data_IF_458591941898
#
_entry.id   IF_458591941898
#
_cell.length_a   1.000
_cell.length_b   1.000
_cell.length_c   1.000
_cell.angle_alpha   90.00
_cell.angle_beta   90.00
_cell.angle_gamma   90.00
#
_symmetry.space_group_name_H-M   'P 1'
#
loop_
_entity.id
_entity.type
_entity.pdbx_description
1 polymer ?
#
# COMPACT_ATOMS: atom_id res chain seq x y z
N UNK A 1 -12.11 -22.26 -14.72
CA UNK A 1 -12.75 -22.03 -13.29
C UNK A 1 -13.15 -20.26 -13.56
N UNK A 2 -14.58 -20.39 -12.70
CA UNK A 2 -14.92 -19.00 -13.17
C UNK A 2 -14.04 -17.93 -12.31
N UNK A 3 -13.75 -16.69 -13.11
CA UNK A 3 -12.99 -15.90 -13.01
C UNK A 3 -13.53 -14.93 -11.43
N UNK A 4 -12.77 -14.31 -10.52
CA UNK A 4 -13.07 -13.20 -9.39
C UNK A 4 -13.27 -12.35 -10.03
N UNK A 5 -14.64 -11.46 -9.60
CA UNK A 5 -14.97 -10.05 -10.37
C UNK A 5 -14.22 -8.97 -9.02
N UNK A 6 -13.68 -8.47 -9.33
CA UNK A 6 -13.26 -7.44 -8.56
C UNK A 6 -13.50 -6.01 -8.97
N UNK A 7 -14.05 -5.14 -8.04
CA UNK A 7 -14.38 -3.62 -8.42
C UNK A 7 -13.01 -2.91 -7.87
N UNK A 8 -12.46 -1.90 -8.19
CA UNK A 8 -11.35 -1.01 -8.37
C UNK A 8 -12.10 0.16 -7.55
N UNK A 9 -12.01 0.86 -6.15
CA UNK A 9 -12.69 2.00 -5.28
C UNK A 9 -11.29 2.69 -5.41
N UNK A 10 -11.43 3.67 -6.36
CA UNK A 10 -10.63 4.80 -6.12
C UNK A 10 -9.61 4.60 -7.70
N UNK A 11 -9.14 5.83 -8.29
CA UNK A 11 -8.53 5.72 -9.60
C UNK A 11 -7.43 7.09 -9.45
N UNK A 12 -6.36 6.59 -8.49
CA UNK A 12 -5.18 7.31 -8.75
C UNK A 12 -3.92 6.42 -8.61
N UNK A 13 -2.89 6.52 -8.47
CA UNK A 13 -1.48 5.85 -9.04
C UNK A 13 -1.84 4.62 -8.48
N UNK A 14 -2.38 4.08 -7.28
CA UNK A 14 -2.56 2.88 -7.00
C UNK A 14 -3.78 2.17 -7.72
N UNK A 15 -4.52 2.72 -7.59
CA UNK A 15 -5.98 2.14 -8.71
C UNK A 15 -5.53 2.02 -10.16
N UNK A 16 -4.45 2.58 -10.77
CA UNK A 16 -4.17 3.02 -12.36
C UNK A 16 -3.33 1.43 -11.97
N UNK A 17 -2.09 1.41 -11.42
CA UNK A 17 -1.66 0.23 -11.61
C UNK A 17 -2.71 -1.07 -10.65
N UNK A 18 -3.62 -1.17 -9.96
CA UNK A 18 -4.55 -2.42 -9.63
C UNK A 18 -5.13 -2.94 -10.74
N UNK A 19 -5.58 -1.77 -11.94
CA UNK A 19 -6.02 -2.27 -13.08
C UNK A 19 -5.21 -3.01 -13.71
N UNK A 20 -4.31 -2.13 -14.04
CA UNK A 20 -2.86 -2.95 -14.95
C UNK A 20 -2.91 -4.23 -14.35
N UNK A 21 -2.38 -4.73 -12.90
CA UNK A 21 -2.45 -5.95 -12.07
C UNK A 21 -3.76 -7.12 -12.38
N UNK A 22 -4.84 -6.48 -12.58
CA UNK A 22 -6.35 -7.50 -12.66
C UNK A 22 -6.22 -7.59 -14.21
N UNK A 23 -5.70 -6.99 -15.22
CA UNK A 23 -5.57 -7.12 -16.54
C UNK A 23 -4.54 -8.27 -17.15
N UNK A 24 -3.36 -8.20 -16.17
CA UNK A 24 -2.63 -9.24 -16.05
C UNK A 24 -2.89 -10.47 -15.90
N UNK A 25 -3.82 -10.61 -14.40
CA UNK A 25 -4.19 -11.61 -13.82
C UNK A 25 -5.22 -12.68 -14.24
N UNK A 26 -4.99 -13.94 -15.01
CA UNK A 26 -5.90 -14.72 -15.31
C UNK A 26 -7.11 -15.17 -14.70
N UNK A 27 -7.04 -15.57 -13.62
CA UNK A 27 -8.39 -15.61 -12.80
C UNK A 27 -9.20 -14.43 -12.36
N UNK A 28 -8.99 -13.09 -12.72
CA UNK A 28 -9.38 -12.41 -12.15
C UNK A 28 -10.41 -11.78 -13.47
N UNK A 29 -11.69 -10.60 -13.17
CA UNK A 29 -12.31 -10.15 -14.29
C UNK A 29 -12.34 -8.85 -13.46
N UNK A 30 -11.87 -7.34 -13.93
CA UNK A 30 -12.68 -6.11 -13.82
C UNK A 30 -14.06 -6.21 -13.40
N UNK A 31 -15.04 -5.66 -12.38
CA UNK A 31 -16.55 -5.81 -12.69
C UNK A 31 -16.84 -4.34 -12.79
N UNK A 32 -15.65 -3.62 -12.55
CA UNK A 32 -16.37 -2.13 -12.67
C UNK A 32 -14.94 -0.71 -11.70
N UNK A 33 -15.24 0.45 -11.88
CA UNK A 33 -14.31 1.11 -11.39
C UNK A 33 -15.48 2.41 -10.71
N UNK A 34 -15.36 2.37 -9.74
CA UNK A 34 -16.02 3.31 -8.48
C UNK A 34 -15.14 4.72 -8.31
N UNK A 35 -15.56 5.69 -9.19
CA UNK A 35 -14.98 7.04 -8.81
C UNK A 35 -16.16 8.46 -8.59
N UNK A 36 -15.50 9.19 -7.47
CA UNK A 36 -16.29 10.35 -7.03
C UNK A 36 -17.22 10.84 -8.53
N UNK A 37 -16.81 11.54 -9.30
CA UNK A 37 -17.46 11.58 -10.30
C UNK A 37 -17.08 10.64 -11.59
N UNK A 38 -17.97 9.99 -11.94
CA UNK A 38 -18.30 9.23 -12.87
C UNK A 38 -18.78 9.59 -14.80
N UNK A 39 -18.88 10.86 -14.14
CA UNK A 39 -19.66 11.98 -15.69
C UNK A 39 -18.50 12.47 -15.84
N UNK A 40 -17.37 12.81 -15.38
CA UNK A 40 -16.24 13.45 -16.02
C UNK A 40 -15.56 12.54 -17.16
N UNK A 41 -15.04 13.32 -18.21
CA UNK A 41 -14.35 12.80 -18.92
C UNK A 41 -13.45 11.44 -18.49
N UNK A 42 -13.64 10.04 -19.30
CA UNK A 42 -12.67 9.48 -18.43
C UNK A 42 -11.29 8.97 -19.42
N UNK A 43 -10.47 8.36 -18.67
CA UNK A 43 -9.29 8.62 -19.08
C UNK A 43 -8.98 7.15 -19.99
N UNK A 44 -8.36 7.05 -20.85
CA UNK A 44 -8.21 6.13 -22.12
C UNK A 44 -8.72 4.40 -21.22
N UNK A 45 -7.50 4.40 -20.40
CA UNK A 45 -7.48 3.13 -19.58
C UNK A 45 -9.01 2.69 -19.10
N UNK A 46 -9.64 3.93 -18.81
CA UNK A 46 -11.33 3.45 -17.73
C UNK A 46 -12.15 3.22 -19.32
N UNK A 47 -12.28 3.27 -20.40
CA UNK A 47 -13.05 3.44 -21.60
C UNK A 47 -13.46 1.77 -21.44
N UNK A 48 -12.77 1.17 -21.68
CA UNK A 48 -13.21 -0.78 -21.41
C UNK A 48 -14.46 -0.90 -20.25
N UNK A 49 -14.33 -0.16 -19.17
CA UNK A 49 -14.91 -0.53 -18.02
C UNK A 49 -16.23 0.29 -17.76
N UNK A 50 -16.69 -0.25 -16.88
CA UNK A 50 -18.08 0.29 -16.44
C UNK A 50 -17.62 1.20 -15.16
N UNK A 51 -18.05 2.48 -15.14
CA UNK A 51 -17.18 3.35 -14.38
C UNK A 51 -18.81 3.87 -13.73
N UNK A 52 -18.95 4.13 -12.08
CA UNK A 52 -19.78 4.01 -11.30
C UNK A 52 -19.41 5.38 -10.21
N UNK A 53 -20.34 5.79 -9.86
CA UNK A 53 -20.20 6.54 -8.45
C UNK A 53 -20.63 5.93 -7.24
N UNK A 54 -21.07 4.74 -7.04
CA UNK A 54 -21.02 3.56 -5.93
C UNK A 54 -21.10 2.13 -6.08
N UNK A 55 -20.64 1.03 -5.49
CA UNK A 55 -19.85 0.46 -5.95
C UNK A 55 -21.47 -0.40 -5.96
N UNK A 56 -22.28 -0.08 -5.15
CA UNK A 56 -23.88 -0.82 -5.47
C UNK A 56 -24.39 -0.70 -6.18
N UNK A 57 -24.25 0.02 -7.33
CA UNK A 57 -24.22 -0.08 -8.55
C UNK A 57 -23.68 -0.99 -9.87
N UNK A 58 -22.75 -1.52 -9.43
CA UNK A 58 -21.93 -3.01 -10.27
C UNK A 58 -22.71 -3.98 -9.19
N UNK A 59 -22.71 -5.13 -10.41
CA UNK A 59 -23.26 -6.28 -10.13
C UNK A 59 -21.97 -7.20 -10.13
N UNK A 60 -22.26 -8.63 -9.01
CA UNK A 60 -22.05 -9.60 -8.97
C UNK A 60 -20.17 -9.67 -8.50
N UNK A 61 -20.10 -8.09 -7.97
CA UNK A 61 -18.51 -8.05 -7.64
C UNK A 61 -18.47 -9.22 -6.30
N UNK A 62 -17.00 -9.61 -6.11
CA UNK A 62 -16.57 -10.84 -5.35
C UNK A 62 -15.79 -9.88 -4.76
N UNK A 63 -14.81 -8.81 -4.86
CA UNK A 63 -13.95 -8.08 -4.01
C UNK A 63 -13.77 -6.72 -4.39
N UNK A 64 -13.95 -5.72 -3.41
CA UNK A 64 -13.75 -4.54 -3.53
C UNK A 64 -12.14 -4.35 -3.25
N UNK A 65 -11.06 -3.57 -4.05
CA UNK A 65 -9.94 -3.30 -3.94
C UNK A 65 -9.87 -1.56 -3.73
N UNK A 66 -9.79 -1.22 -2.78
CA UNK A 66 -9.60 0.32 -2.00
C UNK A 66 -8.66 0.73 -2.19
N UNK A 67 -8.49 1.47 -3.45
CA UNK A 67 -7.12 2.10 -3.76
C UNK A 67 -7.86 3.60 -3.58
N UNK A 68 -8.13 3.75 -2.19
CA UNK A 68 -8.59 5.26 -1.93
C UNK A 68 -7.50 5.69 -1.06
N UNK A 69 -7.70 7.57 -0.66
CA UNK A 69 -7.13 7.25 0.44
C UNK A 69 -7.11 7.18 1.54
N UNK A 70 -6.14 6.44 2.44
CA UNK A 70 -6.12 5.60 3.76
C UNK A 70 -7.30 6.15 4.81
N UNK A 71 -7.21 7.78 4.98
CA UNK A 71 -8.46 8.01 5.64
C UNK A 71 -9.88 7.98 5.15
N UNK A 72 -10.20 7.33 4.18
CA UNK A 72 -11.55 6.49 3.35
C UNK A 72 -11.58 5.80 3.44
N UNK A 73 -10.53 4.76 3.88
CA UNK A 73 -10.91 3.30 3.73
C UNK A 73 -11.91 2.50 4.77
N UNK A 74 -11.85 3.01 5.94
CA UNK A 74 -13.21 2.13 7.15
C UNK A 74 -14.32 2.84 6.36
N UNK A 75 -14.24 3.73 6.09
CA UNK A 75 -16.10 4.06 5.17
C UNK A 75 -16.48 3.17 4.13
N UNK A 76 -15.68 3.11 2.55
CA UNK A 76 -15.62 2.14 2.21
C UNK A 76 -16.01 0.52 2.20
N UNK A 77 -14.84 -0.20 3.38
CA UNK A 77 -14.69 -1.20 3.77
C UNK A 77 -16.14 -1.43 4.43
N UNK A 78 -16.71 -0.41 5.30
CA UNK A 78 -18.04 -1.24 5.66
C UNK A 78 -18.60 -1.01 5.11
N UNK A 79 -19.06 -0.01 4.17
CA UNK A 79 -20.11 0.04 3.05
C UNK A 79 -20.23 -1.36 2.22
N UNK A 80 -19.25 -1.87 1.40
CA UNK A 80 -18.26 -2.92 1.05
C UNK A 80 -19.21 -4.53 1.52
N UNK A 81 -18.65 -4.25 2.63
CA UNK A 81 -18.99 -5.64 3.85
C UNK A 81 -20.26 -5.61 3.66
N UNK A 82 -21.40 -4.42 4.11
CA UNK A 82 -22.75 -4.32 3.89
C UNK A 82 -23.68 -5.07 3.42
N UNK A 83 -22.66 -5.03 1.99
CA UNK A 83 -23.35 -5.87 0.49
C UNK A 83 -22.46 -7.17 0.87
N UNK A 84 -22.15 -8.03 1.12
CA UNK A 84 -21.14 -8.92 1.28
C UNK A 84 -20.43 -8.96 0.73
N UNK A 85 -19.44 -8.42 0.18
CA UNK A 85 -19.20 -7.66 -0.64
C UNK A 85 -17.40 -8.40 0.10
N UNK A 86 -16.02 -8.92 -0.38
CA UNK A 86 -14.85 -8.89 0.44
C UNK A 86 -14.22 -7.59 -0.03
N UNK A 87 -13.16 -7.69 1.08
CA UNK A 87 -12.44 -5.83 0.78
C UNK A 87 -11.02 -6.41 1.26
N UNK A 88 -10.14 -5.62 0.49
CA UNK A 88 -8.92 -5.34 0.55
C UNK A 88 -8.23 -4.10 0.53
N UNK A 89 -7.49 -3.07 1.31
CA UNK A 89 -7.03 -2.44 1.07
C UNK A 89 -5.28 -1.74 1.42
N UNK A 90 -4.61 -0.95 1.13
CA UNK A 90 -3.50 -0.82 1.97
C UNK A 90 -3.08 0.18 2.96
N UNK A 91 -4.15 0.32 3.91
CA UNK A 91 -4.14 1.17 5.18
C UNK A 91 -2.62 1.61 5.64
N UNK A 92 -2.20 2.20 5.91
CA UNK A 92 -0.56 2.91 6.85
C UNK A 92 -0.87 3.28 7.60
N UNK A 93 -1.80 3.61 8.12
CA UNK A 93 -1.83 4.26 9.78
C UNK A 93 -1.68 3.65 10.76
N UNK A 94 -0.40 3.63 11.11
CA UNK A 94 0.03 1.90 11.64
C UNK A 94 -0.30 2.11 13.03
N UNK A 95 -0.67 3.02 13.97
CA UNK A 95 -1.21 3.24 14.84
C UNK A 95 -2.41 2.92 15.26
N UNK A 96 -3.12 2.90 13.99
CA UNK A 96 -4.94 2.47 13.67
C UNK A 96 -5.09 1.15 13.43
N UNK A 97 -4.50 0.31 12.85
CA UNK A 97 -4.43 -1.09 12.15
C UNK A 97 -5.03 -1.86 13.08
N UNK A 98 -4.68 -2.21 14.38
CA UNK A 98 -5.17 -2.85 15.37
C UNK A 98 -6.92 -2.81 15.53
N UNK A 99 -7.51 -1.19 15.86
CA UNK A 99 -8.60 -0.66 15.78
C UNK A 99 -9.46 -0.88 14.93
N UNK A 100 -9.02 -0.41 13.22
CA UNK A 100 -9.38 -0.74 12.22
C UNK A 100 -9.93 -2.26 12.31
N UNK A 101 -9.02 -2.99 12.31
CA UNK A 101 -8.92 -4.80 12.27
C UNK A 101 -10.08 -5.03 13.24
N UNK A 102 -10.44 -4.54 14.20
CA UNK A 102 -11.59 -4.96 15.26
C UNK A 102 -12.78 -4.55 14.15
N UNK A 103 -13.00 -3.47 14.13
CA UNK A 103 -14.27 -2.86 13.31
C UNK A 103 -14.77 -3.33 12.15
N UNK A 104 -13.69 -3.48 11.26
CA UNK A 104 -14.00 -4.27 9.72
C UNK A 104 -14.14 -5.98 10.48
N UNK A 105 -13.25 -6.88 11.35
CA UNK A 105 -13.95 -7.66 11.63
C UNK A 105 -14.99 -8.38 12.11
N UNK A 106 -15.84 -7.41 12.50
CA UNK A 106 -17.32 -7.68 13.68
C UNK A 106 -18.07 -7.59 12.10
N UNK A 107 -17.77 -6.06 11.29
CA UNK A 107 -18.59 -6.24 10.23
C UNK A 107 -18.60 -7.25 8.62
N UNK A 108 -17.31 -7.26 8.93
CA UNK A 108 -16.95 -8.61 7.90
C UNK A 108 -17.82 -9.78 8.19
N UNK A 109 -17.93 -10.54 9.81
CA UNK A 109 -18.17 -11.87 10.10
C UNK A 109 -19.95 -11.50 10.11
N UNK A 110 -20.68 -10.36 10.37
CA UNK A 110 -21.92 -10.17 10.33
C UNK A 110 -22.32 -10.50 8.88
N UNK A 111 -21.71 -9.96 8.19
CA UNK A 111 -21.92 -9.85 6.51
C UNK A 111 -21.20 -11.42 6.02
N UNK A 112 -20.87 -12.27 6.64
CA UNK A 112 -20.33 -13.21 5.93
C UNK A 112 -19.12 -12.93 4.72
N UNK A 113 -18.38 -11.93 5.05
CA UNK A 113 -17.55 -11.94 4.12
C UNK A 113 -16.04 -11.59 4.97
N UNK A 114 -14.69 -11.21 3.73
CA UNK A 114 -13.91 -11.44 4.18
C UNK A 114 -13.00 -9.81 3.96
N UNK A 115 -12.19 -8.97 5.00
CA UNK A 115 -11.39 -8.10 4.79
C UNK A 115 -9.77 -8.64 5.18
N UNK A 116 -8.95 -7.90 3.91
CA UNK A 116 -7.57 -8.22 4.56
C UNK A 116 -6.98 -6.79 4.17
N UNK A 117 -6.68 -5.95 5.12
CA UNK A 117 -5.71 -4.64 5.56
C UNK A 117 -4.75 -4.47 5.63
N UNK A 118 -4.46 -3.49 5.30
CA UNK A 118 -2.85 -3.01 5.13
C UNK A 118 -1.91 -4.09 4.43
N UNK A 119 -2.00 -4.07 3.37
CA UNK A 119 -1.64 -5.09 2.57
C UNK A 119 -1.16 -4.17 1.33
N UNK A 120 -0.07 -3.49 1.53
CA UNK A 120 -0.05 -2.50 0.46
C UNK A 120 2.28 -3.70 0.15
N UNK A 121 3.31 -2.62 -0.32
CA UNK A 121 4.04 -3.33 0.57
C UNK A 121 4.85 -3.08 1.43
N UNK A 122 4.60 -1.57 2.23
CA UNK A 122 4.54 -1.31 4.11
C UNK A 122 3.78 -0.59 4.28
N UNK A 123 3.11 -0.88 5.51
CA UNK A 123 2.66 -2.53 5.75
C UNK A 123 2.27 -3.54 4.79
N UNK A 124 2.75 -4.77 4.35
CA UNK A 124 2.11 -5.64 3.42
C UNK A 124 3.11 -6.91 3.27
N UNK A 125 4.16 -6.72 2.02
CA UNK A 125 4.55 -8.05 2.31
C UNK A 125 6.11 -7.81 2.93
N UNK A 126 6.48 -6.64 2.77
CA UNK A 126 7.41 -6.56 3.82
C UNK A 126 7.49 -6.98 5.12
N UNK A 127 6.06 -6.93 5.75
CA UNK A 127 6.10 -7.05 6.88
C UNK A 127 5.43 -8.99 7.08
N UNK A 128 5.64 -9.16 5.80
CA UNK A 128 5.50 -11.18 5.83
C UNK A 128 6.89 -11.25 6.16
N UNK A 129 7.75 -11.38 5.23
CA UNK A 129 9.16 -10.82 5.13
C UNK A 129 10.02 -10.87 6.82
N UNK A 130 9.67 -9.52 7.00
CA UNK A 130 9.95 -9.16 8.69
C UNK A 130 9.56 -10.44 9.55
N UNK A 131 8.22 -10.74 9.81
CA UNK A 131 7.78 -11.77 10.47
C UNK A 131 8.48 -13.16 10.66
N UNK A 132 8.87 -13.76 9.48
CA UNK A 132 9.62 -14.99 9.41
C UNK A 132 10.62 -14.69 9.44
N UNK A 133 11.39 -13.75 9.26
CA UNK A 133 12.92 -13.60 10.15
C UNK A 133 12.84 -13.18 11.55
N UNK A 134 12.06 -12.68 12.14
CA UNK A 134 11.83 -12.66 13.50
C UNK A 134 11.69 -14.47 14.21
N UNK A 135 10.64 -14.97 12.79
CA UNK A 135 10.42 -15.99 14.01
C UNK A 135 11.68 -16.97 13.83
N UNK A 136 12.56 -16.71 12.69
CA UNK A 136 13.47 -17.66 12.88
C UNK A 136 14.89 -17.42 13.73
N UNK A 137 14.69 -16.17 14.46
CA UNK A 137 15.86 -15.78 14.93
C UNK A 137 15.46 -14.98 16.42
N UNK A 138 14.35 -15.51 16.86
CA UNK A 138 13.12 -14.95 18.41
C UNK A 138 13.80 -13.66 19.09
N UNK A 139 15.66 -14.09 19.50
CA UNK A 139 16.07 -12.92 20.16
C UNK A 139 17.19 -12.43 19.18
N UNK A 140 17.20 -10.71 19.65
CA UNK A 140 18.06 -9.86 18.34
C UNK A 140 17.20 -8.97 17.60
N UNK A 141 17.66 -8.04 17.27
CA UNK A 141 17.68 -6.39 16.56
C UNK A 141 17.34 -6.73 15.16
N UNK A 142 15.81 -5.70 14.85
CA UNK A 142 15.66 -5.81 13.45
C UNK A 142 16.40 -4.05 13.09
N UNK A 143 16.72 -4.10 11.60
CA UNK A 143 16.69 -2.46 11.07
C UNK A 143 15.73 -2.84 10.11
N UNK A 144 15.06 -1.80 10.19
CA UNK A 144 14.26 -1.72 8.70
C UNK A 144 14.91 -0.28 8.21
N UNK A 145 15.85 -0.19 7.01
CA UNK A 145 16.03 0.52 6.37
C UNK A 145 15.48 1.19 5.26
N UNK A 146 14.37 2.06 5.31
CA UNK A 146 13.84 2.28 3.84
C UNK A 146 14.29 3.37 2.96
N UNK A 147 14.08 2.89 1.87
CA UNK A 147 14.76 3.90 0.20
C UNK A 147 15.92 3.54 -0.24
N UNK A 148 16.68 3.78 -0.88
CA UNK A 148 16.79 5.68 -1.66
C UNK A 148 15.33 5.51 -2.23
N UNK A 149 14.05 6.53 -2.28
CA UNK A 149 12.81 6.54 -2.66
C UNK A 149 12.05 7.54 -2.10
N UNK A 150 10.88 7.49 -3.24
CA UNK A 150 10.03 8.72 -3.06
C UNK A 150 8.75 7.89 -2.09
N UNK A 151 8.60 8.66 -1.11
CA UNK A 151 7.84 8.75 -0.14
C UNK A 151 6.48 9.12 -0.29
N UNK A 152 5.35 8.76 -0.57
CA UNK A 152 4.25 9.32 -1.15
C UNK A 152 3.35 10.12 0.03
N UNK A 153 3.60 9.87 0.97
CA UNK A 153 2.78 10.20 2.42
C UNK A 153 3.56 11.85 2.53
N UNK A 154 5.07 11.90 2.69
CA UNK A 154 5.66 13.05 2.83
C UNK A 154 5.49 13.85 1.44
N UNK A 155 5.40 13.40 0.61
CA UNK A 155 5.19 14.02 -0.67
C UNK A 155 3.90 14.75 -0.42
N UNK A 156 3.02 13.91 -0.04
CA UNK A 156 1.59 14.73 -0.16
C UNK A 156 1.73 15.67 0.93
N UNK A 157 2.29 15.48 1.86
CA UNK A 157 2.41 16.69 3.28
C UNK A 157 2.95 17.99 3.10
N UNK A 158 4.00 17.94 2.03
CA UNK A 158 4.38 18.84 1.28
C UNK A 158 3.62 19.56 0.68
N UNK A 159 3.02 18.86 -0.42
CA UNK A 159 2.20 19.76 -1.09
C UNK A 159 0.87 20.51 -0.45
N UNK A 160 0.69 20.18 0.47
CA UNK A 160 -0.19 20.52 1.20
C UNK A 160 0.50 22.24 1.98
N UNK A 161 1.81 22.28 2.14
CA UNK A 161 2.32 23.67 2.99
C UNK A 161 2.24 24.54 2.04
N UNK A 162 1.94 25.84 2.28
CA UNK A 162 1.57 27.36 1.85
C UNK A 162 2.92 27.23 1.06
N UNK A 163 2.48 28.26 -0.29
CA UNK A 163 3.90 28.52 -0.97
C UNK A 163 4.34 27.81 -1.95
N UNK A 164 4.07 26.25 -1.70
CA UNK A 164 4.51 24.66 -2.93
C UNK A 164 4.17 24.57 -3.86
N UNK A 165 4.56 25.08 -5.03
CA UNK A 165 3.89 24.50 -6.28
C UNK A 165 3.96 23.11 -6.80
N UNK A 166 5.13 22.04 -6.54
CA UNK A 166 5.11 21.07 -6.34
C UNK A 166 6.01 20.70 -5.40
N UNK A 167 6.17 19.13 -5.32
CA UNK A 167 7.45 18.70 -4.44
C UNK A 167 7.34 16.93 -4.35
N UNK A 168 8.30 16.96 -4.18
CA UNK A 168 9.05 15.56 -4.15
C UNK A 168 9.87 15.18 -3.07
N UNK A 169 9.39 13.93 -2.33
CA UNK A 169 9.84 13.87 -0.50
C UNK A 169 10.72 12.61 -0.93
N UNK A 170 12.08 12.85 -0.69
CA UNK A 170 12.83 11.34 -0.82
C UNK A 170 13.54 10.94 0.88
N UNK A 171 13.10 9.79 0.84
CA UNK A 171 13.46 8.76 2.11
C UNK A 171 15.15 8.46 1.75
N UNK A 172 15.73 8.91 2.43
CA UNK A 172 17.13 8.33 2.30
C UNK A 172 17.48 7.44 3.46
N UNK A 173 17.85 5.90 3.37
CA UNK A 173 18.65 5.38 4.41
C UNK A 173 20.29 6.03 5.07
N UNK A 174 20.60 5.58 6.32
CA UNK A 174 21.75 6.19 6.87
C UNK A 174 22.34 4.99 7.84
N UNK A 175 21.05 4.03 8.04
CA UNK A 175 21.21 2.90 8.30
C UNK A 175 20.88 2.42 9.87
N UNK A 176 20.48 1.71 9.95
CA UNK A 176 20.15 1.18 11.66
C UNK A 176 18.52 1.69 12.13
N UNK A 177 17.68 1.64 10.63
CA UNK A 177 16.61 2.45 10.63
C UNK A 177 16.66 3.77 10.77
N UNK A 178 17.61 4.58 10.99
CA UNK A 178 17.47 6.42 11.08
C UNK A 178 17.40 6.39 9.51
N UNK A 179 16.79 7.47 9.34
CA UNK A 179 16.36 8.39 7.69
C UNK A 179 17.10 9.40 7.86
N UNK A 180 17.03 10.12 6.58
CA UNK A 180 17.35 11.26 6.06
C UNK A 180 15.75 11.80 5.04
N UNK A 181 15.16 12.99 4.79
CA UNK A 181 14.46 13.63 3.51
C UNK A 181 15.13 14.44 2.82
N UNK A 182 15.26 13.55 1.89
CA UNK A 182 15.56 14.95 0.81
C UNK A 182 14.48 15.59 0.09
N UNK A 183 14.07 17.15 0.57
CA UNK A 183 12.33 17.43 0.25
C UNK A 183 13.69 18.07 -1.17
N UNK A 184 12.56 18.15 -2.29
CA UNK A 184 12.75 19.03 -3.36
C UNK A 184 11.62 19.49 -3.80
N UNK A 185 11.46 20.84 -4.01
CA UNK A 185 10.12 22.08 -3.84
C UNK A 185 10.14 22.97 -5.49
N UNK A 186 9.09 23.26 -5.82
CA UNK A 186 8.91 23.87 -6.84
C UNK A 186 8.13 25.15 -5.80
N UNK A 187 8.49 26.18 -5.63
CA UNK A 187 8.00 27.52 -5.25
C UNK A 187 6.92 28.36 -5.65
N UNK A 188 6.05 28.66 -5.82
CA UNK A 188 4.66 29.79 -5.86
C UNK A 188 5.14 30.73 -6.00
N UNK A 189 5.32 31.42 -6.88
CA UNK A 189 5.56 33.02 -7.11
C UNK A 189 5.09 33.86 -6.01
N UNK A 190 6.08 34.94 -5.66
CA UNK A 190 5.72 35.57 -4.13
C UNK A 190 5.84 34.93 -3.34
N UNK A 191 6.40 33.65 -2.85
CA UNK A 191 6.65 33.26 -1.68
C UNK A 191 8.05 32.65 -1.33
N UNK A 192 8.27 33.36 0.10
CA UNK A 192 9.73 32.78 0.09
C UNK A 192 10.28 31.33 0.53
N UNK A 193 11.37 31.08 -0.21
CA UNK A 193 12.52 29.76 -0.36
C UNK A 193 11.96 29.28 1.46
N UNK A 194 12.79 30.56 2.38
CA UNK A 194 13.58 30.43 3.17
C UNK A 194 12.01 30.00 4.33
N UNK A 195 10.97 30.99 4.13
CA UNK A 195 10.04 30.56 5.11
C UNK A 195 8.97 29.34 4.54
N UNK A 196 8.99 28.68 3.76
CA UNK A 196 8.63 27.57 3.03
C UNK A 196 9.52 26.21 3.40
N UNK A 197 10.61 26.49 3.04
CA UNK A 197 11.61 25.67 3.86
C UNK A 197 11.41 24.92 5.33
N UNK A 198 11.36 26.19 6.77
CA UNK A 198 10.90 26.49 7.67
C UNK A 198 9.51 25.36 8.36
N UNK A 199 8.82 25.67 7.19
CA UNK A 199 7.57 25.77 7.40
C UNK A 199 7.66 23.69 7.33
N UNK A 200 8.03 23.54 6.10
CA UNK A 200 8.14 22.05 5.95
C UNK A 200 8.90 21.45 7.00
N UNK A 201 9.84 21.76 7.23
CA UNK A 201 10.82 21.64 8.33
C UNK A 201 10.07 21.31 9.91
N UNK A 202 9.14 22.12 10.33
CA UNK A 202 8.01 22.10 11.11
C UNK A 202 7.07 21.34 11.62
N UNK A 203 6.74 20.40 10.12
CA UNK A 203 5.64 19.61 9.71
C UNK A 203 5.97 18.86 10.95
N UNK A 204 4.87 18.11 11.25
CA UNK A 204 5.04 16.60 12.21
C UNK A 204 5.76 15.27 11.46
N UNK A 205 5.34 15.50 10.27
CA UNK A 205 5.95 14.41 8.85
C UNK A 205 7.65 14.71 8.67
N UNK A 206 8.04 15.57 9.29
CA UNK A 206 9.57 16.17 9.23
C UNK A 206 10.20 16.31 10.46
N UNK A 207 9.36 16.96 11.92
CA UNK A 207 10.21 17.36 12.78
C UNK A 207 10.95 16.68 13.42
N UNK A 208 10.89 15.53 13.27
CA UNK A 208 11.93 14.61 13.54
C UNK A 208 13.13 14.07 13.38
N UNK A 209 13.19 13.80 11.77
CA UNK A 209 14.26 13.52 10.46
C UNK A 209 14.89 14.93 10.56
N UNK A 210 16.29 14.34 9.96
CA UNK A 210 17.19 15.00 9.44
C UNK A 210 16.66 15.32 8.17
N UNK A 211 16.33 16.68 7.68
CA UNK A 211 15.63 16.91 6.72
C UNK A 211 16.17 18.06 5.78
N UNK A 212 16.37 17.87 4.30
CA UNK A 212 17.15 18.98 4.06
C UNK A 212 15.91 19.04 2.68
N UNK A 213 15.73 20.70 2.53
CA UNK A 213 14.99 21.17 1.69
C UNK A 213 15.83 21.68 0.58
N UNK A 214 15.57 21.71 -0.52
CA UNK A 214 16.10 22.02 -2.02
C UNK A 214 14.98 22.57 -3.05
N UNK A 215 15.27 23.90 -3.24
CA UNK A 215 14.46 24.27 -4.06
C UNK A 215 15.11 23.92 -6.31
N UNK A 216 14.01 23.99 -6.65
CA UNK A 216 14.36 22.99 -7.97
C UNK A 216 13.22 24.22 -9.12
N UNK A 217 13.74 24.26 -9.97
CA UNK A 217 13.11 24.87 -11.33
C UNK A 217 11.99 24.00 -12.14
N UNK A 218 11.69 22.49 -11.59
CA UNK A 218 10.74 21.95 -12.04
C UNK A 218 11.03 20.40 -11.14
N UNK A 219 10.06 19.84 -10.42
CA UNK A 219 9.70 19.00 -9.71
C UNK A 219 10.09 17.74 -10.72
N UNK A 220 8.93 17.60 -12.07
CA UNK A 220 9.02 16.72 -12.98
C UNK A 220 10.73 16.13 -13.39
N UNK A 221 11.48 17.39 -13.33
CA UNK A 221 13.05 16.59 -14.05
C UNK A 221 13.66 15.77 -12.72
N UNK A 222 13.31 15.80 -11.83
CA UNK A 222 13.56 15.13 -10.30
C UNK A 222 12.58 13.48 -9.58
N UNK A 223 11.52 13.82 -10.48
CA UNK A 223 10.68 12.66 -9.89
C UNK A 223 11.33 11.42 -10.10
N UNK A 224 11.21 10.44 -8.56
CA UNK A 224 11.15 8.95 -8.87
C UNK A 224 9.99 8.47 -8.31
N UNK A 225 9.88 7.35 -9.06
CA UNK A 225 8.66 6.57 -8.42
C UNK A 225 9.01 5.14 -7.63
N UNK A 226 10.54 5.61 -7.51
CA UNK A 226 11.10 3.81 -7.29
C UNK A 226 11.34 4.23 -5.67
N UNK A 227 11.41 3.11 -4.81
CA UNK A 227 11.40 2.78 -3.62
C UNK A 227 11.74 1.50 -3.08
N UNK A 228 12.55 1.52 -2.06
CA UNK A 228 13.09 0.27 -1.31
C UNK A 228 13.18 -0.03 0.43
N UNK A 229 13.64 -1.05 0.66
CA UNK A 229 13.51 -1.31 1.93
C UNK A 229 14.83 -2.67 1.98
N UNK A 230 15.68 -2.14 2.97
CA UNK A 230 16.69 -3.70 3.36
C UNK A 230 16.12 -3.71 4.78
N UNK A 231 16.13 -4.92 4.92
CA UNK A 231 15.53 -5.50 6.30
C UNK A 231 16.57 -6.32 7.08
N UNK A 232 17.42 -6.18 7.82
CA UNK A 232 18.32 -6.64 8.76
C UNK A 232 17.40 -7.39 9.90
N UNK A 233 17.92 -8.41 10.16
CA UNK A 233 17.46 -9.29 11.68
C UNK A 233 18.79 -10.00 11.93
N UNK A 234 18.97 -9.55 12.95
CA UNK A 234 20.74 -9.77 13.84
C UNK A 234 20.18 -10.43 15.00
N UNK A 235 20.38 -11.98 15.38
CA UNK A 235 19.82 -12.43 16.30
C UNK A 235 20.31 -13.79 17.00
N UNK A 236 19.37 -14.40 17.38
CA UNK A 236 19.76 -16.10 17.74
C UNK A 236 18.70 -16.83 17.97
N UNK A 237 19.32 -18.17 17.21
CA UNK A 237 18.27 -18.89 16.91
C UNK A 237 18.71 -20.19 17.26
N UNK A 238 17.71 -20.69 18.41
CA UNK A 238 17.40 -21.22 19.71
C UNK A 238 18.62 -20.96 20.81
N UNK A 239 19.84 -21.45 20.94
CA UNK A 239 20.65 -21.00 21.72
C UNK A 239 21.94 -20.00 20.85
N UNK A 240 22.19 -20.16 19.39
CA UNK A 240 23.00 -20.23 18.12
C UNK A 240 23.47 -18.71 18.15
N UNK A 241 23.52 -17.90 18.98
CA UNK A 241 24.16 -16.31 18.03
C UNK A 241 24.82 -16.08 17.18
N UNK A 242 24.91 -15.40 16.30
CA UNK A 242 25.51 -14.74 15.24
C UNK A 242 24.35 -14.53 13.83
N UNK A 243 23.34 -15.56 13.99
CA UNK A 243 22.45 -15.34 12.67
C UNK A 243 22.62 -13.80 12.39
N UNK A 244 22.21 -13.93 10.67
CA UNK A 244 22.39 -12.59 10.14
C UNK A 244 21.24 -12.97 9.18
N UNK A 245 20.49 -11.56 8.50
CA UNK A 245 19.42 -12.28 7.31
C UNK A 245 19.44 -10.48 7.24
N UNK A 246 19.57 -10.89 5.47
CA UNK A 246 19.34 -9.60 4.90
C UNK A 246 18.52 -9.86 3.93
N UNK A 247 17.41 -8.98 3.71
CA UNK A 247 16.48 -8.65 2.48
C UNK A 247 16.95 -7.71 1.82
N UNK A 248 16.35 -7.53 0.71
CA UNK A 248 16.77 -6.17 -0.18
C UNK A 248 15.50 -6.44 -0.89
N UNK A 249 14.57 -5.28 -1.15
CA UNK A 249 13.86 -5.55 -2.60
C UNK A 249 14.02 -3.39 -2.48
N UNK A 250 13.56 -3.60 -4.09
CA UNK A 250 14.07 -2.25 -5.03
C UNK A 250 12.42 -2.80 -5.74
N UNK A 251 11.74 -1.36 -5.76
CA UNK A 251 10.53 -1.32 -6.14
C UNK A 251 10.17 0.16 -7.21
N UNK A 252 9.02 -0.25 -7.83
CA UNK A 252 8.37 0.75 -8.50
C UNK A 252 7.16 1.05 -7.19
N UNK A 253 6.76 1.88 -6.22
CA UNK A 253 6.19 1.99 -5.25
C UNK A 253 4.46 1.48 -5.56
N UNK A 254 3.80 2.50 -6.02
CA UNK A 254 2.63 2.33 -7.02
C UNK A 254 2.25 0.66 -7.57
N UNK A 255 3.14 0.80 -8.79
CA UNK A 255 2.82 -0.49 -8.94
C UNK A 255 2.95 -2.01 -8.21
N UNK A 256 3.70 -2.08 -7.19
CA UNK A 256 4.07 -3.56 -6.29
C UNK A 256 2.76 -3.02 -5.43
N UNK A 257 2.40 -2.10 -4.82
CA UNK A 257 0.90 -1.95 -4.04
C UNK A 257 -0.31 -2.57 -4.94
N UNK A 258 -0.58 -2.00 -5.97
CA UNK A 258 -1.17 -2.60 -6.72
C UNK A 258 -1.28 -4.21 -6.86
N UNK A 259 0.13 -4.79 -7.48
CA UNK A 259 0.24 -6.30 -7.26
C UNK A 259 -0.25 -6.66 -6.48
N UNK A 260 0.09 -6.53 -5.39
CA UNK A 260 0.13 -6.88 -3.64
C UNK A 260 -1.61 -7.02 -3.18
N UNK A 261 -2.31 -6.05 -3.40
CA UNK A 261 -3.62 -5.56 -3.67
C UNK A 261 -4.54 -6.99 -4.35
N UNK A 262 -4.06 -7.11 -5.53
CA UNK A 262 -4.49 -8.22 -6.15
C UNK A 262 -4.16 -9.72 -5.85
N UNK A 263 -2.95 -9.26 -5.65
CA UNK A 263 -2.95 -11.19 -4.52
C UNK A 263 -3.48 -11.54 -3.34
N UNK A 264 -3.79 -10.03 -2.76
CA UNK A 264 -4.91 -10.37 -1.42
C UNK A 264 -5.65 -10.63 -1.59
N UNK A 265 -6.56 -9.73 -2.98
CA UNK A 265 -8.11 -10.21 -3.11
C UNK A 265 -7.89 -11.64 -3.35
N UNK A 266 -7.24 -11.73 -4.07
CA UNK A 266 -7.54 -13.28 -4.64
C UNK A 266 -7.37 -14.24 -3.02
N UNK A 267 -6.36 -14.26 -2.22
CA UNK A 267 -6.86 -14.68 -0.93
C UNK A 267 -7.72 -14.57 -0.19
N UNK A 268 -8.75 -13.46 -0.17
CA UNK A 268 -9.96 -13.10 0.25
C UNK A 268 -11.20 -14.33 0.13
N UNK A 269 -10.73 -14.95 -1.23
CA UNK A 269 -11.56 -16.29 -1.21
C UNK A 269 -11.38 -17.72 -0.68
N UNK A 270 -9.99 -17.51 0.28
CA UNK A 270 -9.81 -18.89 1.05
C UNK A 270 -9.93 -18.50 2.27
N UNK A 271 -10.53 -17.28 2.90
CA UNK A 271 -10.42 -16.91 4.27
C UNK A 271 -11.58 -17.20 4.93
N UNK A 272 -11.77 -17.79 6.27
CA UNK A 272 -13.22 -17.45 6.71
C UNK A 272 -13.50 -15.82 7.18
N UNK A 273 -15.02 -16.14 7.59
CA UNK A 273 -15.38 -14.15 7.38
C UNK A 273 -14.23 -13.97 8.61
N UNK A 274 -14.16 -12.69 8.52
CA UNK A 274 -13.40 -11.99 9.44
C UNK A 274 -12.68 -10.57 8.82
N UNK A 275 -11.27 -9.92 9.75
CA UNK A 275 -10.70 -9.25 9.06
C UNK A 275 -9.15 -9.41 9.66
N UNK A 276 -8.56 -9.66 8.52
CA UNK A 276 -6.69 -10.21 8.53
C UNK A 276 -6.01 -8.71 8.07
N UNK A 277 -4.63 -9.22 8.62
CA UNK A 277 -3.40 -8.54 7.94
C UNK A 277 -2.67 -9.58 6.91
N UNK A 278 -1.88 -8.98 6.19
CA UNK A 278 -1.31 -9.98 5.11
C UNK A 278 0.00 -10.79 5.93
N UNK A 279 -0.34 -10.68 7.30
CA UNK A 279 1.00 -11.61 8.43
C UNK A 279 0.05 -12.98 8.47
N UNK A 280 -1.18 -12.90 8.47
CA UNK A 280 -1.89 -13.86 9.06
C UNK A 280 -2.88 -15.12 7.76
N UNK A 281 -2.36 -14.16 7.11
CA UNK A 281 -2.89 -15.26 5.82
C UNK A 281 -1.89 -15.94 5.15
N UNK A 282 -1.70 -17.40 4.93
CA UNK A 282 -1.31 -18.30 4.28
C UNK A 282 -0.76 -17.66 2.60
N UNK A 283 0.69 -17.28 2.63
CA UNK A 283 1.22 -16.61 1.55
C UNK A 283 1.10 -17.53 0.35
N UNK A 284 0.96 -19.22 0.07
CA UNK A 284 0.60 -19.86 -0.85
C UNK A 284 -1.30 -19.54 -1.41
N UNK A 285 -1.67 -18.59 -0.67
CA UNK A 285 -3.12 -18.29 -0.96
C UNK A 285 -3.12 -16.87 -1.75
N UNK A 286 -1.72 -16.38 -2.16
CA UNK A 286 -1.52 -15.27 -2.36
C UNK A 286 -1.28 -15.66 -4.25
N UNK A 287 -1.27 -16.67 -4.45
CA UNK A 287 -0.51 -17.13 -6.04
C UNK A 287 -1.88 -17.66 -6.44
N UNK A 288 -1.84 -17.46 -7.69
CA UNK A 288 -2.70 -17.97 -8.51
C UNK A 288 -2.44 -19.78 -9.25
N UNK A 289 -3.45 -20.69 -9.31
CA UNK A 289 -3.75 -21.69 -9.80
C UNK A 289 -3.57 -23.19 -8.49
N UNK A 290 -3.56 -23.98 -8.87
CA UNK A 290 -3.70 -25.15 -8.09
C UNK A 290 -2.61 -25.38 -6.93
N UNK A 291 -3.95 -25.40 -5.42
CA UNK A 291 -3.10 -25.51 -4.72
C UNK A 291 -1.43 -26.52 -4.07
N UNK A 292 -2.13 -28.33 -4.95
CA UNK A 292 -1.13 -28.89 -5.13
C UNK A 292 0.14 -28.82 -5.89
N UNK A 293 0.26 -28.08 -7.38
CA UNK A 293 0.85 -28.01 -8.05
C UNK A 293 1.79 -26.95 -7.42
N UNK A 294 1.40 -25.29 -6.82
CA UNK A 294 2.26 -25.01 -5.90
C UNK A 294 2.62 -25.26 -5.39
N UNK A 295 2.65 -26.39 -4.16
CA UNK A 295 3.19 -26.73 -3.19
C UNK A 295 4.47 -27.51 -3.93
N UNK A 296 4.62 -28.45 -5.23
CA UNK A 296 5.16 -29.36 -5.77
C UNK A 296 6.45 -28.53 -6.43
N UNK A 297 5.88 -27.28 -6.75
CA UNK A 297 6.79 -26.25 -7.76
C UNK A 297 7.65 -25.85 -6.82
N UNK A 298 7.05 -24.91 -5.13
CA UNK A 298 7.86 -24.36 -4.47
C UNK A 298 8.82 -25.15 -3.50
N UNK A 299 8.20 -25.94 -2.76
CA UNK A 299 8.95 -27.06 -1.66
C UNK A 299 9.37 -28.27 -2.76
#
# INVERSE_FOLDING_TARGET
MKKIRAAVVGYGNIGRYTIEALEAAPDFEVAGIVRRNPQDEQPAQLKPYRVVGDIRELENVDVAILATPTRSVEKFALDSLALGINTVDSFDIHTQITSLRRSLGEAARKAGAVSIISAGWDPGSDSVVRTLLQAIAPKGLSYTNFGPGMSMGHTVAVKAIKGVKAALSMTIPTGQGIHRRMVYVEIEPGHDYAQVAADIKADPYFANDETHVIEVPSVDEVIDMGHGVNLVRKGVSGKTQNQLFEFNMKINNPALTGQVLVCVARATMRQQPGCYTMVEVPVIDLLPGDREELIAHLV
#
